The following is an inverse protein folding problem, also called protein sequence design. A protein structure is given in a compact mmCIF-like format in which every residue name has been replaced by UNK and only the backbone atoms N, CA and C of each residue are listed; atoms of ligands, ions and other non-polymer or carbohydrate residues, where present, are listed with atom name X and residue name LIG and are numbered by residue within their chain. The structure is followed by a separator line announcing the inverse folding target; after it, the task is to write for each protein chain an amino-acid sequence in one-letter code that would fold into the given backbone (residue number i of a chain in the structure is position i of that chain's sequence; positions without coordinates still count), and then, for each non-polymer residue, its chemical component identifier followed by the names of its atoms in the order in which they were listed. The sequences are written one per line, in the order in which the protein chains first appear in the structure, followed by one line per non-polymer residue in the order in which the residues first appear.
data_IF_436308818280
#
_entry.id   IF_436308818280
#
_cell.length_a   1.000
_cell.length_b   1.000
_cell.length_c   1.000
_cell.angle_alpha   90.00
_cell.angle_beta   90.00
_cell.angle_gamma   90.00
#
_symmetry.space_group_name_H-M   'P 1'
#
loop_
_entity.id
_entity.type
_entity.pdbx_description
1 polymer ?
#
# COMPACT_ATOMS: atom_id res chain seq x y z
N UNK A 1 20.60 -11.03 47.26
CA UNK A 1 20.78 -10.03 46.45
C UNK A 1 20.55 -10.20 45.52
N UNK A 2 18.88 -9.85 44.88
CA UNK A 2 18.70 -9.62 43.53
C UNK A 2 18.39 -8.28 43.05
N UNK A 3 18.76 -8.06 41.99
CA UNK A 3 19.37 -6.75 41.55
C UNK A 3 17.59 -6.26 40.80
N UNK A 4 17.32 -5.57 40.57
CA UNK A 4 15.62 -5.12 39.90
C UNK A 4 16.46 -4.73 38.69
N UNK A 5 15.24 -5.51 37.88
CA UNK A 5 15.40 -4.81 36.50
C UNK A 5 15.06 -3.58 36.14
N UNK A 6 15.97 -2.68 35.29
CA UNK A 6 15.98 -1.48 34.94
C UNK A 6 14.76 -1.52 33.81
N UNK A 7 13.44 -1.38 34.06
CA UNK A 7 12.68 -0.83 32.87
C UNK A 7 13.58 0.57 31.75
N UNK A 8 14.15 0.15 30.87
CA UNK A 8 14.08 0.78 29.84
C UNK A 8 13.19 2.11 29.66
N UNK A 9 13.65 3.56 30.17
CA UNK A 9 12.90 4.70 29.69
C UNK A 9 12.91 4.65 28.19
N UNK A 10 10.92 4.71 27.83
CA UNK A 10 11.07 5.03 26.33
C UNK A 10 12.15 6.28 26.18
N UNK A 11 12.80 6.26 25.00
CA UNK A 11 13.36 7.64 24.52
C UNK A 11 12.61 8.29 23.49
N UNK A 12 13.26 9.25 23.17
CA UNK A 12 12.55 10.41 22.29
C UNK A 12 12.25 9.72 20.99
N UNK A 13 13.22 8.85 20.49
CA UNK A 13 12.50 7.97 19.23
C UNK A 13 11.12 7.30 19.52
N UNK A 14 10.50 6.85 20.60
CA UNK A 14 9.76 5.76 21.20
C UNK A 14 8.50 6.55 21.17
N UNK A 15 8.95 7.87 21.45
CA UNK A 15 7.37 9.06 21.73
C UNK A 15 7.05 9.83 20.43
N UNK A 16 8.38 9.48 19.77
CA UNK A 16 7.98 10.08 17.96
C UNK A 16 7.20 9.20 17.28
N UNK A 17 7.85 7.83 17.19
CA UNK A 17 7.00 6.56 16.50
C UNK A 17 5.45 6.27 17.16
N UNK A 18 5.41 6.72 18.60
CA UNK A 18 3.95 6.46 18.84
C UNK A 18 3.22 7.65 18.68
N UNK A 19 3.69 9.11 18.19
CA UNK A 19 3.26 10.11 18.11
C UNK A 19 2.23 10.15 16.52
N UNK A 20 2.96 9.23 15.35
CA UNK A 20 3.21 9.10 14.36
C UNK A 20 1.86 7.67 14.13
N UNK A 21 2.08 6.48 14.72
CA UNK A 21 1.06 5.60 14.73
C UNK A 21 -0.69 6.06 15.43
N UNK A 22 0.24 7.01 16.23
CA UNK A 22 -1.58 7.54 16.77
C UNK A 22 -1.80 8.74 15.59
N UNK A 23 -1.55 9.33 14.78
CA UNK A 23 -1.86 9.90 13.12
C UNK A 23 -2.35 9.12 12.40
N UNK A 24 -1.70 7.91 12.22
CA UNK A 24 -2.20 7.23 11.30
C UNK A 24 -3.19 6.44 11.61
N UNK A 25 -3.74 5.97 13.01
CA UNK A 25 -4.40 5.37 12.90
C UNK A 25 -6.09 6.16 13.73
N UNK A 26 -5.69 7.55 14.07
CA UNK A 26 -7.06 7.78 14.40
C UNK A 26 -7.57 9.68 13.54
N UNK A 27 -9.06 9.28 13.72
CA UNK A 27 -9.36 10.90 12.79
C UNK A 27 -8.26 12.00 12.77
N UNK A 28 -7.81 12.49 12.32
CA UNK A 28 -7.28 13.85 12.46
C UNK A 28 -7.64 14.84 13.55
N UNK A 29 -9.33 14.93 13.40
CA UNK A 29 -9.60 15.77 14.40
C UNK A 29 -9.44 15.08 16.02
N UNK A 30 -9.85 13.92 16.12
CA UNK A 30 -9.34 12.94 16.98
C UNK A 30 -7.77 13.36 17.59
N UNK A 31 -6.94 13.41 16.81
CA UNK A 31 -5.32 13.55 17.08
C UNK A 31 -5.25 15.14 17.50
N UNK A 32 -5.77 16.04 16.83
CA UNK A 32 -5.89 17.24 17.04
C UNK A 32 -6.22 17.71 18.55
N UNK A 33 -7.41 16.98 18.94
CA UNK A 33 -7.95 17.02 20.40
C UNK A 33 -6.94 15.95 21.46
N UNK A 34 -6.04 15.59 21.22
CA UNK A 34 -5.41 14.86 21.70
C UNK A 34 -3.97 15.89 22.02
N UNK A 35 -3.58 16.34 20.55
CA UNK A 35 -2.92 17.65 21.04
C UNK A 35 -2.66 18.38 22.08
N UNK A 36 -4.17 19.25 22.03
CA UNK A 36 -4.94 20.24 22.72
C UNK A 36 -4.70 19.18 24.34
N UNK A 37 -5.37 18.26 24.64
CA UNK A 37 -5.13 17.39 25.32
C UNK A 37 -3.93 17.16 26.49
N UNK A 38 -2.71 17.11 25.91
CA UNK A 38 -1.70 17.18 26.35
C UNK A 38 -0.65 18.82 26.25
N UNK A 39 -1.26 19.18 25.67
CA UNK A 39 -0.55 20.99 26.01
C UNK A 39 -1.62 21.36 27.34
N UNK A 40 -2.55 20.52 27.61
CA UNK A 40 -3.09 20.73 29.16
C UNK A 40 -2.69 20.02 29.85
N UNK A 41 -1.65 19.45 30.19
CA UNK A 41 -1.40 18.16 30.76
C UNK A 41 -2.57 17.22 31.22
N UNK A 42 -1.81 16.71 32.64
CA UNK A 42 -3.34 15.42 32.53
C UNK A 42 -4.43 15.54 33.08
N UNK A 43 -4.65 17.21 33.47
CA UNK A 43 -6.06 17.31 33.65
C UNK A 43 -6.99 17.51 32.21
N UNK A 44 -6.87 17.67 31.10
CA UNK A 44 -7.25 17.99 29.87
C UNK A 44 -6.58 16.46 28.98
N UNK A 45 -6.06 15.32 29.36
CA UNK A 45 -5.69 13.89 29.07
C UNK A 45 -7.12 13.56 29.96
N UNK A 46 -7.33 13.81 31.12
CA UNK A 46 -8.71 13.04 31.68
C UNK A 46 -9.94 13.15 31.14
N UNK A 47 -10.21 14.79 31.02
CA UNK A 47 -11.31 15.33 30.20
C UNK A 47 -11.59 14.87 29.09
N UNK A 48 -10.68 14.53 27.99
CA UNK A 48 -10.92 14.49 26.69
C UNK A 48 -10.85 12.43 26.70
N UNK A 49 -10.54 11.97 27.50
CA UNK A 49 -11.02 10.52 27.73
C UNK A 49 -12.80 10.24 27.93
N UNK A 50 -12.81 11.07 28.83
CA UNK A 50 -14.05 11.10 29.59
C UNK A 50 -15.38 11.27 28.34
N UNK A 51 -14.69 11.98 27.64
CA UNK A 51 -15.44 12.63 26.28
C UNK A 51 -15.70 12.00 25.47
N UNK A 52 -14.07 10.84 25.19
CA UNK A 52 -13.92 9.94 23.99
C UNK A 52 -14.93 8.74 23.62
N UNK A 53 -15.58 9.07 22.51
CA UNK A 53 -17.09 8.36 22.01
C UNK A 53 -16.13 6.54 21.73
N UNK A 54 -15.07 6.57 21.38
CA UNK A 54 -14.29 5.68 20.89
C UNK A 54 -13.48 5.03 21.65
N UNK A 55 -13.17 3.47 21.68
CA UNK A 55 -12.33 2.90 22.41
C UNK A 55 -10.69 3.38 22.10
N UNK A 56 -10.56 3.24 20.90
CA UNK A 56 -8.94 3.27 20.17
C UNK A 56 -8.90 5.02 20.89
N UNK A 57 -9.72 6.13 20.74
CA UNK A 57 -9.03 7.24 21.10
C UNK A 57 -9.38 7.65 22.84
N UNK A 58 -9.68 6.53 23.85
CA UNK A 58 -9.35 5.89 25.34
C UNK A 58 -8.34 5.22 25.47
N UNK A 59 -7.78 4.29 24.48
CA UNK A 59 -6.47 3.80 24.83
C UNK A 59 -5.41 4.99 24.15
N UNK A 60 -5.35 5.84 23.39
CA UNK A 60 -4.80 6.81 23.26
C UNK A 60 -4.28 7.77 24.77
N UNK A 61 -5.41 8.21 24.96
CA UNK A 61 -5.54 9.32 25.86
C UNK A 61 -4.84 8.76 26.94
N UNK A 62 -5.03 7.24 27.50
CA UNK A 62 -4.12 6.43 28.17
C UNK A 62 -2.91 6.48 28.02
N UNK A 63 -3.05 5.95 26.72
CA UNK A 63 -1.11 5.96 26.36
C UNK A 63 -0.53 7.47 26.68
N UNK A 64 -1.15 8.53 26.47
CA UNK A 64 -1.02 10.04 26.55
C UNK A 64 -0.52 9.97 28.07
N UNK A 65 -1.45 10.02 28.90
CA UNK A 65 -1.03 9.95 30.29
C UNK A 65 0.16 9.49 31.12
N UNK A 66 0.41 8.08 30.33
CA UNK A 66 1.50 7.35 30.07
C UNK A 66 2.86 8.32 30.61
N UNK A 67 3.14 8.78 29.17
CA UNK A 67 3.93 9.82 28.69
C UNK A 67 4.56 10.80 29.26
N UNK A 68 2.87 11.39 29.53
CA UNK A 68 3.05 12.59 30.70
C UNK A 68 3.92 12.58 32.38
N UNK A 69 4.21 11.69 32.10
CA UNK A 69 5.10 11.13 33.50
C UNK A 69 6.41 11.01 33.62
N UNK A 70 6.79 11.23 32.17
CA UNK A 70 8.30 11.21 31.76
C UNK A 70 8.61 12.16 30.38
N UNK A 71 7.84 13.21 29.66
CA UNK A 71 7.81 13.76 28.72
C UNK A 71 6.93 15.39 29.34
N UNK A 72 7.47 16.33 28.51
CA UNK A 72 7.10 17.30 28.44
C UNK A 72 5.76 17.53 27.44
N UNK A 73 4.93 18.41 28.69
CA UNK A 73 3.18 18.51 27.80
C UNK A 73 3.47 19.38 26.25
N UNK A 74 4.38 20.53 26.37
CA UNK A 74 4.62 21.05 24.95
C UNK A 74 5.11 20.02 24.05
N UNK A 75 6.32 19.69 24.47
CA UNK A 75 6.50 18.41 23.14
C UNK A 75 5.69 17.27 22.91
N UNK A 76 4.91 16.53 23.62
CA UNK A 76 3.87 15.64 23.35
C UNK A 76 2.57 16.45 22.42
N UNK A 77 2.95 17.28 22.79
CA UNK A 77 1.63 18.47 21.94
C UNK A 77 2.65 18.79 20.41
N UNK A 78 2.97 18.99 20.62
CA UNK A 78 4.04 19.80 19.19
C UNK A 78 4.16 18.32 18.61
N UNK A 79 4.29 16.97 18.86
CA UNK A 79 4.22 15.79 18.20
C UNK A 79 3.73 15.08 17.61
N UNK A 80 2.43 15.52 18.45
CA UNK A 80 0.77 15.24 17.91
C UNK A 80 -0.10 16.23 16.76
N UNK A 81 0.52 17.26 17.12
CA UNK A 81 0.13 18.36 16.08
C UNK A 81 0.99 18.27 14.59
N UNK A 82 2.16 17.78 14.66
CA UNK A 82 2.87 17.68 13.78
C UNK A 82 2.57 16.08 13.13
N UNK A 83 2.38 15.13 13.86
CA UNK A 83 1.71 14.22 13.00
C UNK A 83 0.44 14.24 12.49
N UNK A 84 -1.04 14.82 12.98
CA UNK A 84 -1.49 15.25 12.63
C UNK A 84 -1.35 16.04 11.71
N UNK A 85 -1.12 17.28 10.81
CA UNK A 85 -0.47 18.07 10.30
C UNK A 85 0.07 16.98 8.83
N UNK A 86 0.79 16.09 8.90
CA UNK A 86 1.72 15.53 8.09
C UNK A 86 1.14 14.53 7.39
N UNK A 87 -0.46 13.80 8.33
CA UNK A 87 -1.06 12.87 7.68
C UNK A 87 -2.03 13.70 7.02
N UNK A 88 -2.48 14.68 7.03
CA UNK A 88 -3.54 15.60 6.43
C UNK A 88 -2.47 16.13 4.98
N UNK A 89 -1.29 16.57 5.22
CA UNK A 89 -0.95 17.07 4.03
C UNK A 89 -0.52 15.16 3.34
N UNK A 90 -0.42 14.42 3.60
CA UNK A 90 0.21 13.38 2.79
C UNK A 90 -1.75 13.04 2.39
N UNK A 91 -2.70 12.93 2.49
CA UNK A 91 -3.88 12.68 2.04
C UNK A 91 -4.13 14.12 0.94
N UNK A 92 -4.00 15.04 1.22
CA UNK A 92 -4.29 16.28 0.19
C UNK A 92 -3.34 15.74 -0.73
N UNK A 93 -2.35 15.31 -0.95
CA UNK A 93 -1.34 14.79 -2.17
C UNK A 93 -1.97 13.24 -2.72
N UNK A 94 -3.17 12.74 -2.12
CA UNK A 94 -3.22 11.47 -2.51
C UNK A 94 -4.89 11.93 -3.98
N UNK A 95 -4.29 10.77 -5.09
CA UNK A 95 -5.55 11.36 -5.78
C UNK A 95 -5.75 10.12 -6.19
N UNK A 96 -7.12 9.53 -6.32
CA UNK A 96 -8.01 8.29 -6.52
C UNK A 96 -8.88 8.89 -7.87
N UNK A 97 -9.13 8.00 -8.75
CA UNK A 97 -9.67 8.00 -10.05
C UNK A 97 -10.13 6.70 -10.43
N UNK A 98 -11.12 6.00 -11.39
CA UNK A 98 -11.61 5.18 -11.87
C UNK A 98 -10.91 5.53 -13.59
N UNK A 99 -10.97 3.89 -13.68
CA UNK A 99 -10.35 3.37 -15.14
C UNK A 99 -10.68 2.46 -15.92
N UNK A 100 -11.41 2.75 -16.92
CA UNK A 100 -12.73 1.91 -17.74
C UNK A 100 -11.77 1.63 -18.69
N UNK A 101 -12.31 -0.02 -18.88
CA UNK A 101 -12.06 -0.56 -20.61
C UNK A 101 -13.86 -1.09 -20.56
N UNK A 102 -14.17 -0.85 -21.91
CA UNK A 102 -15.45 -1.08 -22.55
C UNK A 102 -15.81 0.24 -23.34
N UNK A 103 -17.16 0.06 -23.27
CA UNK A 103 -18.12 0.84 -24.08
C UNK A 103 -18.02 2.39 -23.32
N UNK A 104 -18.07 3.57 -24.04
CA UNK A 104 -18.38 4.84 -23.42
C UNK A 104 -19.70 5.35 -22.83
N UNK A 105 -20.34 5.32 -21.74
CA UNK A 105 -21.74 5.98 -21.26
C UNK A 105 -21.73 7.35 -21.57
N UNK A 106 -20.67 8.35 -21.75
CA UNK A 106 -21.17 9.59 -21.99
C UNK A 106 -21.46 10.39 -20.90
N UNK A 107 -21.12 9.68 -19.19
CA UNK A 107 -21.10 10.13 -18.22
C UNK A 107 -19.41 10.55 -17.64
N UNK A 108 -18.82 10.01 -18.05
CA UNK A 108 -17.56 9.94 -17.57
C UNK A 108 -16.60 9.92 -18.92
N UNK A 109 -15.47 10.85 -19.05
CA UNK A 109 -14.76 10.13 -19.61
C UNK A 109 -13.63 9.49 -18.79
N UNK A 110 -13.90 8.41 -19.70
CA UNK A 110 -13.27 6.57 -19.18
C UNK A 110 -11.37 6.62 -20.05
N UNK A 111 -10.87 6.70 -19.07
CA UNK A 111 -9.27 6.71 -19.62
C UNK A 111 -9.38 4.99 -19.95
N UNK A 112 -9.22 4.60 -21.10
CA UNK A 112 -8.75 3.33 -21.50
C UNK A 112 -7.51 2.86 -20.22
N UNK A 113 -8.12 1.35 -19.91
CA UNK A 113 -7.57 0.73 -18.73
C UNK A 113 -5.86 0.42 -19.29
N UNK A 114 -5.79 0.45 -21.19
CA UNK A 114 -4.40 -0.17 -21.36
C UNK A 114 -3.39 0.85 -21.75
N UNK A 115 -4.13 2.95 -21.93
CA UNK A 115 -3.36 3.41 -21.96
C UNK A 115 -2.64 4.21 -20.15
N UNK A 116 -3.53 3.91 -19.46
CA UNK A 116 -2.90 3.82 -18.53
C UNK A 116 -2.16 3.17 -17.09
N UNK A 117 -2.09 1.78 -18.02
CA UNK A 117 -0.83 1.01 -17.39
C UNK A 117 0.59 1.21 -18.35
N UNK A 118 0.16 2.06 -19.56
CA UNK A 118 1.53 2.29 -20.20
C UNK A 118 1.85 3.01 -19.43
N UNK A 119 1.23 4.57 -19.69
CA UNK A 119 1.33 5.68 -18.78
C UNK A 119 2.37 5.08 -17.26
N UNK A 120 2.19 4.44 -16.39
CA UNK A 120 2.44 3.92 -15.40
C UNK A 120 3.79 3.43 -15.76
N UNK A 121 3.62 2.52 -16.35
CA UNK A 121 5.39 2.03 -17.02
C UNK A 121 6.44 3.25 -17.19
N UNK A 122 6.24 3.97 -18.57
CA UNK A 122 6.62 4.56 -18.83
C UNK A 122 7.19 5.87 -17.50
N UNK A 123 6.26 6.48 -16.68
CA UNK A 123 6.46 7.14 -15.89
C UNK A 123 7.55 6.45 -15.03
N UNK A 124 7.33 5.06 -14.79
CA UNK A 124 8.19 4.81 -13.37
C UNK A 124 10.09 4.60 -13.93
N UNK A 125 10.33 5.16 -12.33
CA UNK A 125 11.77 6.20 -12.09
C UNK A 125 12.92 4.69 -11.27
N UNK A 126 11.95 3.72 -10.90
CA UNK A 126 12.40 2.88 -9.74
C UNK A 126 12.44 1.36 -10.01
N UNK A 127 11.20 1.05 -9.55
CA UNK A 127 10.79 0.04 -9.56
C UNK A 127 8.98 -0.16 -10.32
N UNK A 128 8.94 -1.27 -10.35
CA UNK A 128 7.16 -1.86 -11.26
C UNK A 128 7.03 -2.85 -10.57
N UNK A 129 6.12 -3.13 -9.70
CA UNK A 129 5.35 -4.58 -9.32
C UNK A 129 3.94 -4.74 -10.06
N UNK A 130 4.51 -5.79 -11.30
CA UNK A 130 3.07 -6.37 -11.47
C UNK A 130 2.80 -7.97 -11.34
N UNK A 131 0.92 -7.96 -10.91
CA UNK A 131 0.38 -9.09 -10.22
C UNK A 131 -0.45 -9.35 -11.38
N UNK A 132 -0.92 -10.59 -11.67
CA UNK A 132 -1.94 -10.86 -12.74
C UNK A 132 -1.76 -12.21 -12.69
N UNK A 133 -3.67 -12.54 -13.00
CA UNK A 133 -4.26 -13.91 -12.70
C UNK A 133 -3.59 -14.32 -14.84
N UNK A 134 -3.67 -13.89 -15.60
CA UNK A 134 -3.89 -14.06 -17.18
C UNK A 134 -2.97 -12.89 -17.76
N UNK A 135 -1.36 -13.42 -18.16
CA UNK A 135 -0.30 -12.86 -19.05
C UNK A 135 -0.40 -13.20 -20.23
N UNK A 136 -1.23 -12.34 -20.94
CA UNK A 136 -0.59 -12.96 -22.60
C UNK A 136 0.23 -12.01 -23.09
N UNK A 137 1.92 -12.44 -23.64
CA UNK A 137 2.35 -11.04 -24.17
C UNK A 137 1.72 -9.66 -24.49
N UNK A 138 1.12 -8.90 -24.46
CA UNK A 138 0.42 -7.89 -25.10
C UNK A 138 1.78 -6.97 -25.96
N UNK A 139 2.28 -6.59 -27.03
CA UNK A 139 3.04 -6.27 -27.52
C UNK A 139 3.45 -4.65 -26.88
N UNK A 140 2.75 -3.90 -26.92
CA UNK A 140 2.69 -2.57 -26.26
C UNK A 140 3.41 -2.09 -24.84
N UNK A 141 2.73 -3.37 -23.91
CA UNK A 141 3.01 -3.66 -22.67
C UNK A 141 4.33 -4.03 -22.46
N UNK A 142 4.66 -5.15 -23.18
CA UNK A 142 5.93 -5.21 -23.62
C UNK A 142 7.02 -4.69 -23.82
N UNK A 143 6.75 -3.80 -24.90
CA UNK A 143 7.58 -2.58 -25.47
C UNK A 143 8.38 -1.57 -24.42
N UNK A 144 6.81 -1.27 -23.37
CA UNK A 144 6.90 -0.37 -22.42
C UNK A 144 7.98 -0.74 -21.40
N UNK A 145 7.70 -2.01 -20.55
CA UNK A 145 8.72 -3.14 -19.65
C UNK A 145 9.89 -2.95 -19.97
N UNK A 146 10.18 -3.42 -21.81
CA UNK A 146 11.58 -3.77 -22.38
C UNK A 146 12.36 -2.18 -22.26
N UNK A 147 11.36 -0.43 -22.21
CA UNK A 147 11.95 0.33 -22.39
C UNK A 147 12.07 0.64 -20.59
N UNK A 148 11.35 0.39 -19.88
CA UNK A 148 11.59 0.72 -18.90
C UNK A 148 12.76 -0.26 -17.94
N UNK A 149 12.87 -1.80 -18.08
CA UNK A 149 14.33 -1.94 -17.57
C UNK A 149 15.74 -1.92 -18.54
N UNK A 150 15.58 -0.94 -19.77
CA UNK A 150 16.76 -0.38 -20.55
C UNK A 150 17.25 1.36 -19.56
N UNK A 151 16.05 1.72 -19.22
CA UNK A 151 16.03 3.00 -17.95
C UNK A 151 16.61 2.58 -16.44
N UNK A 152 17.29 1.41 -16.56
CA UNK A 152 17.30 0.37 -14.88
C UNK A 152 16.40 0.49 -14.31
N UNK A 153 14.59 0.50 -14.55
CA UNK A 153 13.74 0.32 -13.37
C UNK A 153 13.95 -0.82 -13.52
N UNK A 154 13.37 -1.92 -11.68
CA UNK A 154 13.66 -2.91 -11.68
C UNK A 154 11.74 -3.21 -11.72
N UNK A 155 12.08 -4.51 -12.04
CA UNK A 155 10.51 -5.02 -12.53
C UNK A 155 10.29 -6.58 -11.55
N UNK A 156 9.14 -6.62 -11.21
CA UNK A 156 8.87 -7.75 -10.54
C UNK A 156 7.70 -8.22 -11.07
N UNK A 157 7.68 -9.36 -11.51
CA UNK A 157 6.15 -10.20 -12.11
C UNK A 157 5.65 -11.09 -11.21
N UNK A 158 4.39 -10.77 -10.81
CA UNK A 158 4.00 -12.18 -9.93
C UNK A 158 2.61 -12.62 -10.83
N UNK A 159 2.72 -13.84 -11.53
CA UNK A 159 1.79 -14.27 -12.32
C UNK A 159 1.25 -15.63 -12.09
N UNK A 160 0.13 -16.18 -12.37
CA UNK A 160 -0.45 -17.62 -12.24
C UNK A 160 0.50 -18.21 -13.18
N UNK A 161 0.62 -19.62 -13.49
CA UNK A 161 1.24 -20.51 -13.70
C UNK A 161 0.37 -21.81 -13.86
N UNK A 162 0.63 -22.69 -14.92
CA UNK A 162 -0.03 -23.64 -15.49
C UNK A 162 -0.01 -24.94 -14.24
N UNK A 163 1.39 -24.81 -13.87
CA UNK A 163 2.37 -25.69 -13.71
C UNK A 163 1.48 -25.70 -11.79
N UNK A 164 1.08 -24.70 -11.45
CA UNK A 164 0.65 -24.31 -10.45
C UNK A 164 -1.00 -24.43 -9.76
N UNK A 165 -1.58 -24.09 -11.10
CA UNK A 165 -2.78 -24.00 -11.32
C UNK A 165 -3.28 -24.84 -12.81
N UNK A 166 -3.51 -26.21 -12.98
CA UNK A 166 -3.84 -27.05 -13.95
C UNK A 166 -5.25 -26.50 -14.57
N UNK A 167 -6.17 -25.42 -13.90
CA UNK A 167 -7.05 -24.72 -14.59
C UNK A 167 -6.74 -23.53 -15.70
N UNK A 168 -5.48 -23.32 -15.72
CA UNK A 168 -5.01 -22.04 -15.82
C UNK A 168 -4.09 -22.17 -17.54
N UNK A 169 -5.47 -21.70 -18.50
CA UNK A 169 -4.99 -22.14 -19.38
C UNK A 169 -4.03 -22.01 -20.58
N UNK A 170 -3.37 -20.78 -20.27
CA UNK A 170 -2.43 -19.82 -20.88
C UNK A 170 -0.75 -20.25 -20.82
N UNK A 171 -0.11 -21.22 -21.80
CA UNK A 171 1.05 -21.77 -21.85
C UNK A 171 2.29 -20.63 -21.68
N UNK A 172 3.50 -20.86 -20.82
CA UNK A 172 4.94 -20.32 -21.26
C UNK A 172 4.97 -19.07 -20.35
N UNK A 173 6.00 -18.56 -20.26
CA UNK A 173 6.23 -17.51 -19.46
C UNK A 173 6.21 -16.12 -19.71
N UNK A 174 5.37 -15.46 -19.02
CA UNK A 174 4.98 -14.22 -19.24
C UNK A 174 6.15 -13.16 -19.58
N UNK A 175 6.33 -12.67 -21.10
CA UNK A 175 7.24 -11.27 -21.24
C UNK A 175 8.22 -11.81 -21.41
N UNK A 176 8.18 -13.12 -22.34
CA UNK A 176 9.47 -13.71 -22.70
C UNK A 176 11.19 -12.89 -22.73
N UNK A 177 12.38 -13.09 -22.36
CA UNK A 177 12.95 -12.15 -22.61
C UNK A 177 12.94 -10.78 -21.95
N UNK A 178 12.35 -10.05 -20.91
CA UNK A 178 12.13 -9.35 -20.10
C UNK A 178 12.94 -9.73 -18.69
N UNK A 179 13.93 -9.25 -18.75
CA UNK A 179 14.83 -8.81 -17.18
C UNK A 179 13.52 -8.53 -16.05
N UNK A 180 13.35 -8.98 -15.45
CA UNK A 180 12.69 -9.07 -14.39
C UNK A 180 13.02 -9.94 -13.14
N UNK A 181 12.50 -9.86 -12.15
CA UNK A 181 12.24 -11.10 -10.92
C UNK A 181 11.23 -11.20 -10.90
N UNK A 182 10.68 -12.71 -11.07
CA UNK A 182 9.66 -13.70 -11.56
C UNK A 182 9.08 -14.60 -10.43
N UNK A 183 8.04 -14.01 -9.83
CA UNK A 183 7.09 -14.78 -8.54
C UNK A 183 6.34 -15.68 -9.09
N UNK A 184 5.77 -16.92 -8.16
CA UNK A 184 4.51 -17.52 -8.47
C UNK A 184 4.60 -18.04 -7.04
N UNK A 185 3.07 -18.50 -6.94
CA UNK A 185 2.74 -18.95 -5.45
C UNK A 185 2.68 -20.61 -5.95
N UNK A 186 3.14 -20.90 -5.72
CA UNK A 186 3.60 -22.69 -5.38
C UNK A 186 2.04 -23.19 -4.55
N UNK A 187 1.33 -24.36 -6.01
CA UNK A 187 0.82 -25.08 -5.63
C UNK A 187 0.39 -25.79 -4.32
N UNK A 188 1.85 -26.09 -3.87
CA UNK A 188 2.32 -26.81 -2.27
C UNK A 188 1.81 -25.90 -1.50
N UNK A 189 1.53 -24.58 -1.27
CA UNK A 189 1.30 -23.39 -0.09
C UNK A 189 0.55 -22.72 -0.30
N UNK A 190 -0.77 -23.61 -1.16
CA UNK A 190 -2.02 -23.17 -1.88
C UNK A 190 -3.36 -23.76 -0.45
N UNK A 191 -4.12 -23.17 -0.21
CA UNK A 191 -5.61 -24.07 0.08
C UNK A 191 -5.82 -24.59 -1.10
N UNK A 192 -6.83 -25.82 -0.93
CA UNK A 192 -7.51 -26.35 -2.28
C UNK A 192 -8.15 -25.58 -3.04
N UNK A 193 -7.97 -25.13 -4.39
CA UNK A 193 -8.78 -24.54 -5.31
C UNK A 193 -8.83 -22.79 -5.07
N UNK A 194 -7.56 -22.84 -4.69
CA UNK A 194 -7.18 -21.32 -4.39
C UNK A 194 -6.08 -20.79 -5.76
N UNK A 195 -6.20 -19.81 -5.75
CA UNK A 195 -5.31 -18.53 -7.58
C UNK A 195 -5.26 -17.78 -7.03
N UNK A 196 -4.01 -17.66 -8.16
CA UNK A 196 -3.41 -15.88 -7.78
C UNK A 196 -4.72 -15.54 -8.66
N UNK A 197 -5.45 -14.50 -8.00
CA UNK A 197 -6.68 -14.23 -9.02
C UNK A 197 -6.29 -12.16 -8.92
N UNK A 198 -5.41 -11.59 -8.50
CA UNK A 198 -5.15 -9.97 -8.26
C UNK A 198 -4.32 -9.61 -9.47
N UNK A 199 -5.02 -8.39 -9.76
CA UNK A 199 -4.65 -7.35 -11.18
C UNK A 199 -4.60 -6.53 -10.27
N UNK A 200 -2.75 -6.03 -10.17
CA UNK A 200 -2.17 -5.37 -9.81
C UNK A 200 -1.07 -4.61 -10.60
N UNK A 201 -0.89 -3.29 -10.62
CA UNK A 201 0.38 -2.64 -10.88
C UNK A 201 0.53 -1.90 -9.88
N UNK A 202 2.02 -1.67 -9.71
CA UNK A 202 2.32 -0.77 -8.57
C UNK A 202 3.59 0.22 -8.87
N UNK A 203 3.90 1.27 -8.91
CA UNK A 203 5.19 2.03 -9.37
C UNK A 203 5.44 2.81 -8.51
N UNK A 204 7.38 2.60 -8.35
CA UNK A 204 7.93 3.61 -7.28
C UNK A 204 7.18 3.84 -6.46
N UNK A 205 6.50 2.84 -5.42
CA UNK A 205 5.51 2.74 -4.44
C UNK A 205 4.36 3.57 -3.95
N UNK A 206 4.26 4.97 -5.23
CA UNK A 206 3.55 5.91 -5.11
C UNK A 206 2.19 5.97 -5.79
N UNK A 207 2.22 5.08 -6.91
CA UNK A 207 1.16 4.81 -7.28
C UNK A 207 0.86 3.47 -7.47
N UNK A 208 -0.79 3.11 -7.47
CA UNK A 208 -1.09 1.56 -7.60
C UNK A 208 -2.30 1.64 -8.64
N UNK A 209 -2.78 0.07 -9.89
CA UNK A 209 -3.52 0.72 -10.58
C UNK A 209 -4.05 -0.99 -9.55
N UNK A 210 -5.41 -0.63 -9.40
CA UNK A 210 -6.05 -2.21 -8.64
C UNK A 210 -7.20 -1.96 -9.59
N UNK A 211 -7.66 -3.42 -9.97
CA UNK A 211 -9.17 -3.68 -11.32
C UNK A 211 -8.76 -4.91 -11.51
N UNK A 212 -9.82 -5.02 -12.42
CA UNK A 212 -10.60 -6.64 -12.76
C UNK A 212 -9.85 -6.78 -14.19
N UNK A 213 -8.87 -5.82 -14.64
CA UNK A 213 -8.50 -6.35 -15.92
C UNK A 213 -7.23 -7.02 -15.88
N UNK A 214 -7.02 -8.31 -16.55
CA UNK A 214 -5.97 -8.91 -16.69
C UNK A 214 -5.11 -8.24 -17.59
N UNK A 215 -3.75 -8.90 -17.98
CA UNK A 215 -2.61 -8.15 -18.96
C UNK A 215 -2.69 -9.16 -20.32
N UNK A 216 -3.97 -8.80 -20.69
CA UNK A 216 -3.99 -9.67 -22.03
C UNK A 216 -5.17 -8.32 -22.86
N UNK A 217 -4.94 -8.32 -24.38
CA UNK A 217 -5.24 -7.74 -25.08
C UNK A 217 -6.77 -7.52 -25.41
N UNK A 218 -7.59 -8.50 -24.25
CA UNK A 218 -8.94 -8.33 -24.84
C UNK A 218 -9.49 -7.92 -23.29
N UNK A 219 -8.94 -8.15 -22.26
CA UNK A 219 -8.94 -7.19 -21.06
C UNK A 219 -8.52 -6.02 -20.93
N UNK A 220 -7.40 -5.35 -21.84
CA UNK A 220 -7.09 -4.25 -22.09
C UNK A 220 -7.89 -3.09 -22.91
N UNK A 221 -8.67 -3.12 -23.63
CA UNK A 221 -9.35 -3.10 -25.02
C UNK A 221 -10.88 -3.33 -25.20
N UNK A 222 -11.21 -4.86 -24.89
CA UNK A 222 -12.94 -4.99 -25.68
C UNK A 222 -13.71 -5.58 -24.50
N UNK A 223 -13.23 -5.74 -22.90
CA UNK A 223 -13.76 -6.59 -22.54
C UNK A 223 -14.36 -4.67 -21.56
N UNK A 224 -15.42 -5.40 -20.55
CA UNK A 224 -16.02 -4.04 -19.76
C UNK A 224 -15.20 -4.59 -18.32
N UNK A 225 -14.28 -3.86 -18.08
CA UNK A 225 -13.43 -3.81 -16.97
C UNK A 225 -13.12 -2.24 -16.32
N UNK A 226 -13.27 -2.78 -14.81
CA UNK A 226 -12.79 -1.30 -14.29
C UNK A 226 -11.67 -1.84 -12.92
N UNK A 227 -11.16 -0.42 -12.83
CA UNK A 227 -10.06 -0.28 -11.85
C UNK A 227 -9.74 0.84 -11.38
N UNK A 228 -9.23 1.29 -10.46
CA UNK A 228 -8.68 2.24 -9.32
C UNK A 228 -7.41 2.63 -9.72
N UNK A 229 -7.21 3.96 -10.08
CA UNK A 229 -6.17 4.11 -10.07
C UNK A 229 -5.95 5.11 -8.76
N UNK A 230 -4.71 5.09 -7.82
CA UNK A 230 -4.44 5.35 -6.41
C UNK A 230 -3.09 5.93 -7.24
N UNK A 231 -2.96 7.45 -6.49
CA UNK A 231 -1.59 8.13 -6.76
C UNK A 231 -1.53 8.96 -5.39
N UNK A 232 0.10 8.46 -4.89
CA UNK A 232 -0.09 8.96 -3.24
C UNK A 232 -0.52 8.09 -2.13
N UNK A 233 -0.10 8.63 -1.33
CA UNK A 233 -0.97 8.36 0.31
C UNK A 233 0.17 6.72 0.44
N UNK A 234 -0.45 6.47 1.13
CA UNK A 234 0.28 4.71 1.85
C UNK A 234 -0.16 3.42 1.21
N UNK A 235 -1.16 3.46 0.32
CA UNK A 235 -1.97 2.01 -0.49
C UNK A 235 -0.93 1.91 -1.55
N UNK A 236 -0.35 2.39 -2.17
CA UNK A 236 0.70 1.80 -3.38
C UNK A 236 1.97 0.79 -2.60
N UNK A 237 2.51 1.56 -1.72
CA UNK A 237 3.41 1.67 -0.60
C UNK A 237 3.13 -0.66 0.40
N UNK A 238 1.79 -0.29 0.77
CA UNK A 238 1.34 -1.33 1.34
C UNK A 238 1.01 -2.48 0.83
N UNK A 239 0.99 -2.28 -0.52
CA UNK A 239 0.44 -3.12 -1.63
C UNK A 239 1.94 -3.84 -1.62
N UNK A 240 2.82 -3.46 -2.13
CA UNK A 240 3.93 -4.08 -2.53
C UNK A 240 4.94 -4.31 -1.39
N UNK A 241 4.72 -3.60 -0.04
CA UNK A 241 5.50 -4.18 0.97
C UNK A 241 4.67 -5.57 1.21
N UNK A 242 2.93 -5.66 1.17
CA UNK A 242 2.69 -7.35 1.46
C UNK A 242 3.12 -8.52 0.45
N UNK A 243 3.63 -7.99 -1.21
CA UNK A 243 3.65 -9.26 -1.99
C UNK A 243 5.23 -9.64 -1.25
N UNK A 244 6.29 -8.33 -1.22
CA UNK A 244 7.89 -8.67 -0.86
C UNK A 244 7.86 -9.57 0.69
N UNK A 245 6.91 -9.12 2.01
CA UNK A 245 6.62 -9.55 3.09
C UNK A 245 6.42 -11.20 2.80
N UNK A 246 5.23 -11.45 1.58
CA UNK A 246 4.81 -12.91 1.13
C UNK A 246 6.10 -13.70 0.62
N UNK A 247 6.72 -13.30 -0.21
CA UNK A 247 8.35 -13.68 -0.43
C UNK A 247 9.48 -13.86 0.62
N UNK A 248 9.98 -12.69 1.29
CA UNK A 248 10.73 -12.83 2.20
C UNK A 248 9.99 -14.05 3.15
N UNK A 249 8.74 -14.13 3.71
CA UNK A 249 8.27 -15.36 4.42
C UNK A 249 8.45 -16.81 3.59
N UNK A 250 8.24 -16.89 2.33
CA UNK A 250 9.33 -18.19 1.55
C UNK A 250 7.06 -18.77 0.78
N UNK A 251 6.56 -18.17 1.05
CA UNK A 251 5.24 -18.09 -0.01
C UNK A 251 4.80 -17.57 -0.75
N UNK A 252 5.89 -16.75 -1.41
CA UNK A 252 5.64 -16.58 -2.77
C UNK A 252 7.31 -17.04 -3.25
N UNK A 253 7.47 -17.81 -4.31
CA UNK A 253 8.92 -18.28 -4.40
C UNK A 253 9.54 -17.39 -6.24
N UNK A 254 10.20 -17.79 -6.32
CA UNK A 254 11.39 -17.16 -7.29
C UNK A 254 11.32 -18.19 -8.33
N UNK A 255 11.17 -18.23 -9.86
CA UNK A 255 11.16 -18.95 -10.71
C UNK A 255 12.71 -18.67 -11.39
#
# INVERSE_FOLDING_TARGET
MSVPGGGSAAGPRDVADWACRIGERLPIADVRRLAEAAAAGEPGVRQLRAAAGSIILRDACDQLSKRLAYAEPAYLSGLLAGAARAVERARQHQAVSVVWTGPESGVSSSRLTAAAVIDLINAARSEILLVSYATRTEPSIKAALSAATARNVAVTLLAERHEDNPSYAAAGTPFPGLNALRLHWPASSRPPGAALHAKIIVVDDQVALVGSANLTSRAMESNLECGILIRGGPQPRAIRDHITGLHAAGVLLRL
#
